data_IF_465800133455
#
_entry.id   IF_465800133455
#
_cell.length_a   1.000
_cell.length_b   1.000
_cell.length_c   1.000
_cell.angle_alpha   90.00
_cell.angle_beta   90.00
_cell.angle_gamma   90.00
#
_symmetry.space_group_name_H-M   'P 1'
#
loop_
_entity.id
_entity.type
_entity.pdbx_description
1 polymer ?
#
# COMPACT_ATOMS: atom_id res chain seq x y z
N UNK A 1 -5.60 3.68 12.45
CA UNK A 1 -4.73 2.75 11.21
C UNK A 1 -3.20 3.24 10.59
N UNK A 2 -2.56 2.69 10.23
CA UNK A 2 -1.37 3.34 10.33
C UNK A 2 -0.91 2.59 8.53
N UNK A 3 -0.07 4.12 7.75
CA UNK A 3 -0.20 3.08 6.63
C UNK A 3 1.67 3.57 6.03
N UNK A 4 2.14 2.77 6.15
CA UNK A 4 3.36 2.34 5.96
C UNK A 4 4.41 1.98 4.80
N UNK A 5 4.36 3.69 4.22
CA UNK A 5 5.21 3.62 2.97
C UNK A 5 6.35 3.13 2.13
N UNK A 6 7.46 3.39 2.95
CA UNK A 6 8.45 3.13 3.28
C UNK A 6 8.62 2.66 4.61
N UNK A 7 9.15 1.17 4.48
CA UNK A 7 9.49 0.28 5.64
C UNK A 7 10.57 0.48 6.58
N UNK A 8 11.64 1.56 6.04
CA UNK A 8 12.81 1.78 6.87
C UNK A 8 12.33 2.64 8.03
N UNK A 9 11.31 2.93 7.82
CA UNK A 9 11.38 3.65 9.25
C UNK A 9 10.72 2.75 10.64
N UNK A 10 10.27 1.53 10.52
CA UNK A 10 9.97 0.81 10.97
C UNK A 10 11.27 0.41 11.59
N UNK A 11 12.65 0.11 11.03
CA UNK A 11 13.77 -0.06 12.04
C UNK A 11 14.23 1.25 12.73
N UNK A 12 14.39 2.41 11.76
CA UNK A 12 14.74 3.89 12.49
C UNK A 12 13.78 4.31 13.97
N UNK A 13 12.98 3.45 14.15
CA UNK A 13 11.90 3.88 15.07
C UNK A 13 10.54 2.89 15.38
N UNK A 14 9.57 3.59 16.29
CA UNK A 14 8.15 2.78 16.04
C UNK A 14 7.43 3.61 15.71
N UNK A 15 6.97 3.45 14.55
CA UNK A 15 5.88 4.23 13.73
C UNK A 15 4.54 3.88 14.43
N UNK A 16 4.09 3.23 14.87
CA UNK A 16 3.27 2.34 15.56
C UNK A 16 1.94 2.88 17.17
N UNK A 17 3.44 4.00 17.45
CA UNK A 17 2.75 4.80 18.80
C UNK A 17 1.53 5.55 18.49
N UNK A 18 0.45 5.01 19.34
CA UNK A 18 -0.62 5.46 19.72
C UNK A 18 -1.96 4.44 18.53
N UNK A 19 -1.23 3.27 17.60
CA UNK A 19 -2.12 2.85 17.67
C UNK A 19 -2.53 2.07 18.62
N UNK A 20 -3.99 2.05 18.55
CA UNK A 20 -4.91 1.14 19.57
C UNK A 20 -4.80 -0.40 19.43
N UNK A 21 -4.89 -1.21 20.08
CA UNK A 21 -4.90 -2.67 19.73
C UNK A 21 -5.60 -3.34 18.50
N UNK A 22 -7.03 -2.65 18.64
CA UNK A 22 -7.53 -3.16 17.28
C UNK A 22 -7.60 -2.18 16.15
N UNK A 23 -6.42 -1.81 16.43
CA UNK A 23 -5.64 -0.64 14.94
C UNK A 23 -5.10 -1.98 13.56
N UNK A 24 -5.57 -1.56 12.98
CA UNK A 24 -4.70 -2.30 11.67
C UNK A 24 -3.95 -1.27 11.35
N UNK A 25 -2.71 -2.04 10.09
CA UNK A 25 -1.72 -1.59 9.52
C UNK A 25 -1.58 -1.91 8.02
N UNK A 26 -1.20 -0.90 7.18
CA UNK A 26 -1.00 -1.38 5.50
C UNK A 26 0.41 -0.85 5.36
N UNK A 27 1.20 -1.51 4.91
CA UNK A 27 2.72 -1.87 4.85
C UNK A 27 2.97 -2.24 3.56
N UNK A 28 3.86 -1.61 2.70
CA UNK A 28 5.04 -1.46 1.82
C UNK A 28 5.90 -2.45 2.68
N UNK A 29 6.10 -3.63 1.66
CA UNK A 29 6.96 -4.71 2.16
C UNK A 29 7.40 -5.86 0.82
N UNK A 30 8.46 -6.02 0.69
CA UNK A 30 8.65 -7.49 0.07
C UNK A 30 8.33 -8.75 0.53
N UNK A 31 8.34 -8.50 1.72
CA UNK A 31 8.26 -9.82 2.83
C UNK A 31 7.31 -9.57 3.69
N UNK A 32 6.29 -10.38 4.47
CA UNK A 32 5.45 -10.34 5.38
C UNK A 32 6.28 -10.24 6.51
N UNK A 33 5.68 -9.35 7.42
CA UNK A 33 6.57 -8.71 8.45
C UNK A 33 5.11 -8.90 10.26
N UNK A 34 5.80 -9.82 10.72
CA UNK A 34 4.80 -10.29 12.02
C UNK A 34 5.21 -8.96 13.10
N UNK A 35 3.74 -8.32 12.87
CA UNK A 35 3.51 -7.20 13.70
C UNK A 35 2.01 -7.44 14.67
N UNK A 36 2.10 -7.33 15.87
CA UNK A 36 0.76 -7.33 16.81
C UNK A 36 -0.27 -7.47 16.48
N UNK A 37 -0.81 -5.83 15.19
CA UNK A 37 -1.73 -5.48 14.65
C UNK A 37 -2.06 -6.46 13.44
N UNK A 38 -3.78 -6.03 13.37
CA UNK A 38 -4.30 -7.12 12.03
C UNK A 38 -3.32 -6.08 11.09
N UNK A 39 -2.85 -6.62 9.50
CA UNK A 39 -1.43 -5.76 8.60
C UNK A 39 -1.93 -6.73 7.39
N UNK A 40 -2.04 -5.43 6.66
CA UNK A 40 -2.23 -5.77 5.10
C UNK A 40 -0.43 -5.66 4.60
N UNK A 41 -0.20 -6.46 3.70
CA UNK A 41 1.45 -6.18 2.96
C UNK A 41 0.95 -6.49 1.83
N UNK A 42 1.97 -5.33 1.19
CA UNK A 42 1.88 -5.65 -0.32
C UNK A 42 3.26 -4.79 -0.57
N UNK A 43 4.14 -5.91 -1.73
CA UNK A 43 5.45 -5.05 -2.44
C UNK A 43 5.27 -4.16 -3.53
N UNK A 44 4.72 -2.69 -2.63
CA UNK A 44 4.44 -1.91 -3.52
C UNK A 44 5.87 -1.12 -4.31
N UNK A 45 7.10 -1.07 -3.55
CA UNK A 45 8.07 -0.88 -4.63
C UNK A 45 8.56 -1.75 -5.64
N UNK A 46 8.06 -3.07 -5.85
CA UNK A 46 7.85 -4.16 -7.26
C UNK A 46 6.96 -3.78 -8.05
N UNK A 47 5.93 -3.28 -7.61
CA UNK A 47 4.71 -3.23 -8.46
C UNK A 47 4.97 -1.87 -9.45
N UNK A 48 5.29 -0.82 -8.45
CA UNK A 48 5.97 0.68 -9.19
C UNK A 48 6.91 0.58 -10.19
N UNK A 49 7.39 -0.33 -9.92
CA UNK A 49 8.92 -0.66 -10.80
C UNK A 49 8.48 -1.39 -12.05
N UNK A 50 7.35 -2.67 -11.73
CA UNK A 50 6.66 -3.38 -13.17
C UNK A 50 6.22 -2.49 -13.71
N UNK A 51 5.65 -1.74 -13.43
CA UNK A 51 4.64 -0.52 -14.21
C UNK A 51 4.96 0.86 -14.58
N UNK A 52 6.54 1.02 -14.42
CA UNK A 52 7.31 1.97 -14.92
C UNK A 52 6.62 3.49 -14.61
N UNK A 53 6.20 3.21 -12.88
CA UNK A 53 6.10 4.54 -12.11
C UNK A 53 7.55 4.37 -11.76
N UNK A 54 8.59 5.08 -12.02
CA UNK A 54 9.91 5.38 -11.56
C UNK A 54 10.12 6.79 -11.92
N UNK A 55 10.68 7.50 -11.26
CA UNK A 55 11.12 8.43 -11.28
C UNK A 55 12.36 9.29 -10.79
N UNK A 56 13.38 9.75 -11.23
CA UNK A 56 14.86 9.46 -11.30
C UNK A 56 15.43 8.44 -10.63
N UNK A 57 15.03 6.98 -11.16
CA UNK A 57 15.66 5.84 -10.32
C UNK A 57 14.54 5.45 -8.86
N UNK A 58 13.83 6.33 -8.36
CA UNK A 58 12.88 6.16 -7.10
C UNK A 58 11.48 5.63 -7.53
N UNK A 59 11.02 4.12 -7.17
CA UNK A 59 9.44 3.61 -7.48
C UNK A 59 8.59 4.82 -6.95
N UNK A 60 7.65 5.13 -7.45
CA UNK A 60 6.05 6.25 -6.91
C UNK A 60 5.45 4.99 -6.42
N UNK A 61 5.65 4.54 -5.17
CA UNK A 61 4.46 3.89 -4.46
C UNK A 61 3.28 4.23 -3.71
N UNK A 62 3.07 5.90 -3.81
CA UNK A 62 2.43 6.71 -3.40
C UNK A 62 0.87 5.90 -3.42
N UNK A 63 0.44 5.93 -4.68
CA UNK A 63 -0.73 5.41 -5.59
C UNK A 63 -1.39 4.31 -5.58
N UNK A 64 0.07 3.42 -5.72
CA UNK A 64 0.53 2.05 -5.61
C UNK A 64 -0.47 1.97 -4.09
N UNK A 65 0.24 2.32 -3.13
CA UNK A 65 -0.44 2.03 -1.50
C UNK A 65 -2.09 2.13 -1.67
N UNK A 66 -2.20 2.86 -2.37
CA UNK A 66 -3.74 3.32 -1.95
C UNK A 66 -4.34 2.37 -2.84
N UNK A 67 -4.37 1.18 -3.81
CA UNK A 67 -5.15 -0.09 -3.90
C UNK A 67 -4.85 -1.13 -2.82
N UNK A 68 -3.71 -1.19 -1.88
CA UNK A 68 -3.56 -1.69 -0.74
C UNK A 68 -4.94 -1.27 0.46
N UNK A 69 -4.66 0.31 0.68
CA UNK A 69 -5.36 0.81 1.69
C UNK A 69 -7.13 0.41 1.52
N UNK A 70 -7.52 0.81 0.20
CA UNK A 70 -8.46 0.43 -0.38
C UNK A 70 -9.01 -1.32 -0.35
N UNK A 71 -8.54 -1.69 -0.25
CA UNK A 71 -8.40 -3.44 -0.11
C UNK A 71 -8.37 -3.61 1.90
N UNK A 72 -7.17 -3.03 2.49
CA UNK A 72 -7.43 -3.09 4.03
C UNK A 72 -8.90 -2.46 4.77
N UNK A 73 -9.33 -1.20 4.00
CA UNK A 73 -10.28 -0.79 4.59
C UNK A 73 -11.75 -1.50 4.63
N UNK A 74 -11.79 -1.64 3.52
CA UNK A 74 -13.10 -2.11 2.84
C UNK A 74 -14.13 -1.10 2.34
N UNK A 75 -14.11 0.44 2.93
CA UNK A 75 -15.20 1.31 2.80
C UNK A 75 -15.46 2.12 1.54
N UNK A 76 -14.29 1.49 0.62
CA UNK A 76 -13.91 2.64 -0.68
C UNK A 76 -13.98 1.58 -1.85
N UNK A 77 -14.51 1.61 -2.85
CA UNK A 77 -14.70 0.79 -4.24
C UNK A 77 -13.22 1.24 -4.89
N UNK A 78 -12.75 0.27 -5.57
CA UNK A 78 -11.76 0.17 -6.25
C UNK A 78 -12.04 1.42 -7.42
N UNK A 79 -13.03 1.43 -7.86
CA UNK A 79 -13.32 1.96 -8.95
C UNK A 79 -13.66 3.49 -8.56
N UNK A 80 -13.91 3.86 -7.18
CA UNK A 80 -14.09 5.19 -6.82
C UNK A 80 -12.73 5.74 -6.67
N UNK A 81 -11.41 5.01 -6.33
CA UNK A 81 -10.39 5.27 -6.41
C UNK A 81 -9.52 5.39 -7.95
N UNK A 82 -10.39 4.67 -8.88
CA UNK A 82 -9.98 5.08 -9.63
C UNK A 82 -10.49 6.35 -10.78
N UNK A 83 -11.92 6.71 -10.55
CA UNK A 83 -11.92 7.51 -10.62
C UNK A 83 -10.88 9.35 -10.31
N UNK A 84 -10.82 9.31 -8.89
CA UNK A 84 -10.02 10.20 -8.14
C UNK A 84 -8.66 10.05 -8.96
N UNK A 85 -8.07 9.09 -9.68
CA UNK A 85 -6.69 9.33 -9.98
C UNK A 85 -6.92 9.63 -11.54
N UNK A 86 -7.88 9.37 -12.09
CA UNK A 86 -8.12 10.45 -13.22
C UNK A 86 -8.42 11.30 -13.54
N UNK A 87 -9.14 12.16 -12.00
CA UNK A 87 -9.09 13.65 -12.16
C UNK A 87 -7.75 14.02 -11.50
N UNK A 88 -7.03 13.29 -10.73
CA UNK A 88 -5.71 13.75 -10.50
C UNK A 88 -4.24 13.73 -11.26
N UNK A 89 -4.16 13.13 -12.32
CA UNK A 89 -3.49 12.73 -12.92
C UNK A 89 -3.93 12.42 -14.53
N UNK A 90 -3.45 12.77 -15.59
CA UNK A 90 -3.64 12.60 -16.69
C UNK A 90 -2.53 12.17 -17.53
N UNK A 91 -2.91 11.19 -18.68
CA UNK A 91 -2.47 10.57 -19.78
C UNK A 91 -1.70 9.01 -19.35
N UNK A 92 -0.61 8.89 -20.37
CA UNK A 92 0.17 8.09 -19.83
C UNK A 92 0.46 7.36 -17.61
N UNK A 93 0.18 8.46 -17.52
CA UNK A 93 0.59 8.90 -16.00
C UNK A 93 -0.45 8.13 -15.40
N UNK A 94 -1.50 8.42 -15.49
CA UNK A 94 -3.06 8.48 -14.87
C UNK A 94 -3.19 6.62 -15.04
N UNK A 95 -2.68 6.27 -16.39
CA UNK A 95 -3.09 4.46 -16.84
C UNK A 95 -1.75 3.99 -16.14
N UNK A 96 -1.19 4.57 -16.00
CA UNK A 96 0.19 3.37 -15.05
C UNK A 96 -0.38 3.51 -13.75
N UNK A 97 -0.84 4.52 -13.10
CA UNK A 97 -1.41 4.60 -11.97
C UNK A 97 -2.12 3.49 -11.31
N UNK A 98 -3.75 3.81 -12.63
CA UNK A 98 -4.67 3.01 -12.22
C UNK A 98 -4.21 1.19 -12.04
N UNK A 99 -3.36 0.78 -13.29
CA UNK A 99 -2.76 -0.62 -13.37
C UNK A 99 -2.25 -1.26 -11.95
N UNK A 100 -1.38 -0.30 -11.85
CA UNK A 100 -0.25 -0.36 -10.14
C UNK A 100 -1.19 -0.36 -9.28
N UNK A 101 -2.44 0.59 -9.11
CA UNK A 101 -2.70 0.67 -7.98
C UNK A 101 -3.97 -0.62 -8.11
N UNK A 102 -4.13 -1.34 -9.29
CA UNK A 102 -5.29 -2.45 -9.08
C UNK A 102 -4.93 -3.81 -8.70
N UNK A 103 -3.01 -3.97 -9.33
CA UNK A 103 -2.31 -5.07 -9.22
C UNK A 103 -2.39 -5.02 -7.69
N UNK A 104 -1.83 -3.65 -7.21
CA UNK A 104 -1.74 -3.66 -5.23
C UNK A 104 -2.60 -4.10 -4.56
N UNK A 105 -4.07 -4.22 -5.14
CA UNK A 105 -5.08 -3.84 -4.59
C UNK A 105 -5.11 -5.93 -4.09
N UNK A 106 -5.00 -6.34 -5.41
CA UNK A 106 -5.56 -7.56 -5.61
C UNK A 106 -3.80 -8.42 -5.43
N UNK A 107 -2.71 -7.97 -5.29
CA UNK A 107 -1.39 -8.54 -4.36
C UNK A 107 -1.54 -8.54 -3.10
N UNK A 108 -2.40 -7.61 -2.61
CA UNK A 108 -2.60 -7.31 -1.41
C UNK A 108 -2.88 -8.60 -0.09
N UNK A 109 -2.25 -8.58 0.78
CA UNK A 109 -2.57 -9.74 1.56
C UNK A 109 -2.82 -9.08 3.23
N UNK A 110 -3.68 -9.89 3.58
CA UNK A 110 -3.67 -9.76 5.29
C UNK A 110 -2.46 -10.80 5.80
N UNK A 111 -1.85 -10.58 6.56
CA UNK A 111 -0.73 -11.20 7.47
C UNK A 111 -1.27 -11.37 8.82
N UNK A 112 -1.99 -12.46 9.10
CA UNK A 112 -2.62 -13.06 10.22
C UNK A 112 -1.24 -13.43 11.00
N UNK A 113 -1.40 -12.94 12.51
CA UNK A 113 -0.35 -13.66 13.51
C UNK A 113 -1.09 -14.55 14.14
N UNK A 114 -0.72 -16.10 13.84
CA UNK A 114 -0.78 -17.43 14.54
C UNK A 114 -1.02 -16.99 15.94
N UNK A 115 -1.75 -16.68 17.10
CA UNK A 115 -1.77 -16.83 18.09
C UNK A 115 -1.20 -18.15 18.70
N UNK A 116 0.06 -17.87 19.06
CA UNK A 116 1.22 -18.89 20.17
C UNK A 116 0.16 -18.86 21.72
#
# INVERSE_FOLDING_TARGET
MVVVIDPTIISVGNPFSGLKDSGMIVLNSPRPVELRWRTFVVDATSVASEHGLVRSGWPMVNVVMLGALVKAVGAVTLDSLERAVMEEFSGKVAEQNIKAMRVAYERTREVMKVAA
#
